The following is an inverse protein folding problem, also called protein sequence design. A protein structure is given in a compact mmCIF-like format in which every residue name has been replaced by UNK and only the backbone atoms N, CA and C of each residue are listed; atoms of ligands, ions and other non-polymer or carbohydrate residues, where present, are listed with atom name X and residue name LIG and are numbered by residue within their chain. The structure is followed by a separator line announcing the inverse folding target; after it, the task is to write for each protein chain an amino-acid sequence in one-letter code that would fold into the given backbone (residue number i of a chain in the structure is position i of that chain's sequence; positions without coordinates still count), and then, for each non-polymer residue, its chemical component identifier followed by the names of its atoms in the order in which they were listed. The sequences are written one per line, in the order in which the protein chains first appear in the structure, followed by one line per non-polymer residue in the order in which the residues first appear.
data_IF_665935669789
#
_entry.id   IF_665935669789
#
_cell.length_a   1.000
_cell.length_b   1.000
_cell.length_c   1.000
_cell.angle_alpha   90.00
_cell.angle_beta   90.00
_cell.angle_gamma   90.00
#
_symmetry.space_group_name_H-M   'P 1'
#
loop_
_entity.id
_entity.type
_entity.pdbx_description
1 polymer ?
#
# COMPACT_ATOMS: atom_id res chain seq x y z
N UNK A 1 -27.55 3.46 -2.42
CA UNK A 1 -27.25 4.57 -3.78
C UNK A 1 -25.54 3.75 -4.12
N UNK A 2 -25.74 4.45 -5.22
CA UNK A 2 -24.31 4.31 -5.50
C UNK A 2 -22.83 4.38 -5.34
N UNK A 3 -21.63 3.96 -5.72
CA UNK A 3 -20.55 4.58 -5.05
C UNK A 3 -20.16 5.94 -6.20
N UNK A 4 -18.97 6.51 -5.59
CA UNK A 4 -18.82 7.97 -6.29
C UNK A 4 -17.37 7.87 -6.75
N UNK A 5 -17.09 8.54 -7.90
CA UNK A 5 -15.82 8.73 -8.30
C UNK A 5 -15.11 10.32 -7.91
N UNK A 6 -14.25 10.33 -7.74
CA UNK A 6 -13.46 11.93 -6.91
C UNK A 6 -12.39 11.97 -7.59
N UNK A 7 -12.25 13.39 -8.34
CA UNK A 7 -10.56 13.77 -8.73
C UNK A 7 -10.45 14.57 -7.76
N UNK A 8 -8.88 14.35 -7.23
CA UNK A 8 -7.91 15.24 -5.86
C UNK A 8 -6.64 15.40 -6.38
N UNK A 9 -6.15 16.22 -5.69
CA UNK A 9 -4.88 16.73 -5.82
C UNK A 9 -4.42 16.17 -4.28
N UNK A 10 -3.13 15.30 -4.60
CA UNK A 10 -2.46 14.81 -3.33
C UNK A 10 -1.51 15.87 -3.10
N UNK A 11 -1.11 15.26 -1.85
CA UNK A 11 0.19 16.28 -1.22
C UNK A 11 1.34 16.04 -2.10
N UNK A 12 1.93 15.60 -3.11
CA UNK A 12 2.80 15.54 -3.82
C UNK A 12 2.53 16.25 -5.39
N UNK A 13 1.31 17.28 -5.26
CA UNK A 13 0.89 18.24 -6.24
C UNK A 13 0.48 16.70 -7.50
N UNK A 14 0.44 15.50 -7.22
CA UNK A 14 -0.31 14.60 -8.60
C UNK A 14 -1.49 14.98 -8.42
N UNK A 15 -2.54 14.76 -10.00
CA UNK A 15 -3.90 14.55 -9.67
C UNK A 15 -4.47 13.18 -9.87
N UNK A 16 -5.02 12.92 -9.07
CA UNK A 16 -5.64 10.99 -8.89
C UNK A 16 -7.17 11.19 -8.36
N UNK A 17 -7.59 10.25 -8.85
CA UNK A 17 -9.10 9.52 -8.48
C UNK A 17 -8.95 8.16 -7.80
N UNK A 18 -9.91 8.64 -6.56
CA UNK A 18 -10.65 7.70 -5.89
C UNK A 18 -12.14 7.24 -6.13
N UNK A 19 -12.29 5.60 -6.01
CA UNK A 19 -13.52 5.51 -6.04
C UNK A 19 -14.10 5.15 -4.32
N UNK A 20 -15.45 5.64 -4.52
CA UNK A 20 -15.97 5.41 -2.77
C UNK A 20 -16.81 4.29 -3.19
N UNK A 21 -17.31 4.29 -1.79
CA UNK A 21 -18.63 3.25 -1.39
C UNK A 21 -19.23 4.08 -1.27
N UNK A 22 -20.46 3.30 -1.16
CA UNK A 22 -21.96 4.15 -0.34
C UNK A 22 -22.27 4.47 0.79
N UNK A 23 -21.07 4.18 1.95
CA UNK A 23 -21.07 4.46 2.96
C UNK A 23 -19.21 5.50 2.81
N UNK A 24 -18.85 5.82 1.78
CA UNK A 24 -17.82 6.49 1.98
C UNK A 24 -16.62 6.17 1.93
N UNK A 25 -16.75 5.01 1.90
CA UNK A 25 -15.10 3.95 2.07
C UNK A 25 -14.46 3.81 0.54
N UNK A 26 -13.05 4.19 1.10
CA UNK A 26 -12.05 3.87 -0.37
C UNK A 26 -11.70 2.38 -0.32
N UNK A 27 -12.56 2.01 -2.09
CA UNK A 27 -12.36 1.58 -2.54
C UNK A 27 -11.41 0.97 -3.38
N UNK A 28 -11.08 1.93 -4.33
CA UNK A 28 -9.52 2.20 -5.14
C UNK A 28 -9.24 3.79 -5.17
N UNK A 29 -8.04 3.98 -5.51
CA UNK A 29 -7.47 4.78 -5.80
C UNK A 29 -6.39 4.14 -6.93
N UNK A 30 -6.52 5.90 -7.99
CA UNK A 30 -5.84 5.81 -9.02
C UNK A 30 -3.93 5.72 -8.99
N UNK A 31 -3.40 5.72 -10.22
CA UNK A 31 -2.12 6.27 -10.26
C UNK A 31 -2.12 7.92 -10.16
N UNK A 32 -0.69 8.25 -10.02
CA UNK A 32 -0.72 9.96 -10.69
C UNK A 32 -1.01 10.28 -11.85
N UNK A 33 -1.63 10.96 -12.44
CA UNK A 33 -1.69 11.68 -13.61
C UNK A 33 -0.97 12.75 -13.48
N UNK A 34 -1.10 13.75 -15.15
CA UNK A 34 -0.31 14.92 -15.09
C UNK A 34 -1.32 16.06 -15.24
N UNK A 35 -2.55 15.57 -15.48
CA UNK A 35 -3.98 16.38 -15.15
C UNK A 35 -5.11 15.85 -15.08
N UNK A 36 -6.15 16.72 -14.74
CA UNK A 36 -7.61 16.56 -14.72
C UNK A 36 -8.43 16.06 -15.55
N UNK A 37 -7.84 15.99 -17.13
CA UNK A 37 -8.30 15.20 -18.28
C UNK A 37 -8.25 14.23 -18.51
N UNK A 38 -6.83 13.88 -18.24
CA UNK A 38 -5.94 12.49 -17.85
C UNK A 38 -7.18 11.35 -16.91
N UNK A 39 -7.03 12.20 -16.18
CA UNK A 39 -7.50 11.18 -14.84
C UNK A 39 -9.07 11.06 -14.76
N UNK A 40 -10.08 12.27 -15.58
CA UNK A 40 -11.59 11.85 -16.34
C UNK A 40 -11.53 10.79 -17.26
N UNK A 41 -10.58 10.59 -18.36
CA UNK A 41 -10.11 9.49 -18.80
C UNK A 41 -10.03 8.16 -18.41
N UNK A 42 -9.19 8.07 -17.54
CA UNK A 42 -8.69 6.97 -16.55
C UNK A 42 -10.32 6.83 -15.73
N UNK A 43 -10.78 7.70 -14.80
CA UNK A 43 -12.24 6.90 -14.61
C UNK A 43 -13.45 6.71 -15.98
N UNK A 44 -13.31 6.91 -17.06
CA UNK A 44 -14.00 6.59 -18.21
C UNK A 44 -14.08 5.19 -18.89
N UNK A 45 -12.58 4.79 -18.77
CA UNK A 45 -11.52 3.47 -18.60
C UNK A 45 -12.68 2.45 -17.39
N UNK A 46 -11.97 3.08 -16.52
CA UNK A 46 -12.43 2.52 -15.15
C UNK A 46 -14.25 1.99 -15.39
N UNK A 47 -14.84 2.81 -15.45
CA UNK A 47 -16.29 2.53 -15.91
C UNK A 47 -16.59 1.68 -17.07
N UNK A 48 -15.98 1.53 -17.95
CA UNK A 48 -16.04 0.71 -19.27
C UNK A 48 -16.05 -0.64 -18.44
N UNK A 49 -15.00 -1.09 -18.49
CA UNK A 49 -14.06 -2.08 -17.88
C UNK A 49 -14.30 -2.85 -16.41
N UNK A 50 -15.28 -2.20 -15.54
CA UNK A 50 -15.74 -2.69 -14.06
C UNK A 50 -16.54 -3.22 -14.13
N UNK A 51 -17.44 -2.50 -15.37
CA UNK A 51 -18.95 -2.93 -15.40
C UNK A 51 -19.08 -4.60 -16.17
N UNK A 52 -17.66 -4.86 -16.70
CA UNK A 52 -17.83 -6.11 -17.18
C UNK A 52 -16.66 -7.17 -17.21
N UNK A 53 -15.43 -6.54 -16.30
CA UNK A 53 -14.08 -7.10 -16.27
C UNK A 53 -14.48 -8.09 -15.32
N UNK A 54 -13.66 -8.90 -16.06
CA UNK A 54 -13.67 -10.61 -15.15
C UNK A 54 -12.52 -10.24 -14.16
N UNK A 55 -12.94 -11.10 -12.82
CA UNK A 55 -12.22 -11.04 -12.20
C UNK A 55 -11.28 -12.62 -11.89
N UNK A 56 -9.49 -11.80 -11.67
CA UNK A 56 -8.49 -12.73 -12.23
C UNK A 56 -7.66 -12.76 -10.95
N UNK A 57 -6.92 -13.36 -10.35
CA UNK A 57 -6.35 -13.70 -9.09
C UNK A 57 -4.46 -13.30 -10.15
N UNK A 58 -3.94 -12.58 -9.94
CA UNK A 58 -2.81 -11.98 -10.36
C UNK A 58 -2.14 -13.24 -9.31
N UNK A 59 -0.88 -14.24 -10.32
CA UNK A 59 -0.03 -14.94 -9.49
C UNK A 59 0.62 -14.45 -8.12
N UNK A 60 -0.02 -14.80 -6.98
CA UNK A 60 0.62 -14.44 -5.71
C UNK A 60 1.29 -15.57 -5.31
N UNK A 61 3.17 -15.29 -5.02
CA UNK A 61 3.85 -16.32 -4.30
C UNK A 61 2.37 -16.65 -3.48
N UNK A 62 2.47 -18.18 -3.07
CA UNK A 62 1.46 -18.64 -2.43
C UNK A 62 1.74 -18.43 -0.71
N UNK A 63 0.85 -17.40 -0.61
CA UNK A 63 0.64 -17.20 0.87
C UNK A 63 0.53 -18.63 1.80
N UNK A 64 2.07 -18.70 2.21
CA UNK A 64 2.10 -19.47 3.19
C UNK A 64 1.95 -18.52 4.27
N UNK A 65 1.41 -19.19 4.53
CA UNK A 65 0.38 -18.23 6.22
C UNK A 65 1.65 -18.55 7.61
N UNK A 66 2.82 -17.95 7.68
CA UNK A 66 3.74 -18.05 8.57
C UNK A 66 3.94 -16.29 9.21
N UNK A 67 3.57 -15.92 9.61
CA UNK A 67 3.60 -14.74 10.81
C UNK A 67 4.85 -15.22 11.03
N UNK A 68 5.54 -15.92 11.17
CA UNK A 68 6.71 -16.19 11.89
C UNK A 68 6.99 -14.65 13.05
N UNK A 69 6.67 -15.26 13.86
CA UNK A 69 6.76 -14.01 15.22
C UNK A 69 7.82 -13.09 15.24
N UNK A 70 8.01 -12.45 14.63
CA UNK A 70 9.04 -11.27 15.30
C UNK A 70 8.76 -11.32 16.93
N UNK A 71 8.97 -11.72 17.34
CA UNK A 71 9.10 -11.58 18.72
C UNK A 71 10.19 -12.46 19.30
N UNK A 72 11.94 -12.62 19.23
CA UNK A 72 12.62 -12.28 20.88
C UNK A 72 13.73 -11.91 19.31
N UNK A 73 14.07 -10.52 20.12
CA UNK A 73 15.10 -10.21 20.13
C UNK A 73 15.36 -10.11 21.42
N UNK A 74 16.35 -11.10 22.54
CA UNK A 74 17.65 -10.19 23.04
C UNK A 74 18.94 -10.29 22.91
N UNK A 75 19.44 -8.77 22.25
CA UNK A 75 20.11 -8.32 22.36
C UNK A 75 21.71 -9.19 22.62
N UNK A 76 22.30 -9.63 22.45
CA UNK A 76 24.06 -10.21 22.65
C UNK A 76 24.79 -9.00 23.27
N UNK A 77 24.58 -8.52 24.74
CA UNK A 77 25.41 -7.69 25.62
C UNK A 77 26.99 -8.31 25.75
N UNK A 78 27.59 -7.76 25.08
CA UNK A 78 29.11 -7.47 24.58
C UNK A 78 29.80 -7.82 26.48
N UNK A 79 30.34 -8.68 26.68
CA UNK A 79 30.76 -9.15 27.81
C UNK A 79 32.19 -8.36 27.35
N UNK A 80 32.61 -7.02 27.33
CA UNK A 80 34.53 -6.54 27.17
C UNK A 80 34.71 -7.44 28.79
N UNK A 81 35.64 -8.60 28.29
CA UNK A 81 37.07 -8.76 29.18
C UNK A 81 37.69 -8.06 29.31
N UNK A 82 37.83 -6.69 29.91
CA UNK A 82 38.97 -5.87 30.48
C UNK A 82 39.65 -7.29 31.44
N UNK A 83 40.97 -7.78 31.01
CA UNK A 83 41.82 -8.24 31.77
C UNK A 83 43.00 -7.38 31.93
N UNK A 84 42.65 -6.76 33.56
CA UNK A 84 43.61 -5.48 34.36
C UNK A 84 45.02 -6.95 34.61
N UNK A 85 45.63 -6.68 34.69
CA UNK A 85 46.96 -7.36 35.01
C UNK A 85 47.26 -6.68 35.94
N UNK A 86 47.27 -7.17 37.59
CA UNK A 86 47.75 -6.04 38.31
C UNK A 86 49.57 -6.62 39.04
N UNK A 87 50.32 -6.05 39.06
CA UNK A 87 51.81 -5.83 39.43
C UNK A 87 51.90 -6.64 40.70
N UNK A 88 53.19 -7.92 40.79
CA UNK A 88 53.79 -8.23 41.28
C UNK A 88 55.03 -8.91 41.23
#
# INVERSE_FOLDING_TARGET
MAGQFEIFTDAESNVRFRLLGADGTVLAISRAFDNKNQAANGIMAVRECAGTGLIREARSNPWTGQHASRNASPSSASHHHHRHLPAV
#
